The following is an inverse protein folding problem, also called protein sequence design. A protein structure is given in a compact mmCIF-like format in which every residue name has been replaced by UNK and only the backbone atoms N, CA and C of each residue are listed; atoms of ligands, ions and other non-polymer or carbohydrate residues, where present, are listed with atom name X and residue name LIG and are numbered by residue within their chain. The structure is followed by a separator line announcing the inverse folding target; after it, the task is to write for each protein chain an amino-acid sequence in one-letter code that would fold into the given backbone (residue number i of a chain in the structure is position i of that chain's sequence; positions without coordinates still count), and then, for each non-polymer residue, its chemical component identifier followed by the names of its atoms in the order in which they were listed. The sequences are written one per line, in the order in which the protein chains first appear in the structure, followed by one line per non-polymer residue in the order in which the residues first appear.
data_IF_211767849767
#
_entry.id   IF_211767849767
#
_cell.length_a   1.000
_cell.length_b   1.000
_cell.length_c   1.000
_cell.angle_alpha   90.00
_cell.angle_beta   90.00
_cell.angle_gamma   90.00
#
_symmetry.space_group_name_H-M   'P 1'
#
loop_
_entity.id
_entity.type
_entity.pdbx_description
1 polymer ?
#
# COMPACT_ATOMS: atom_id res chain seq x y z
N UNK A 1 18.94 36.94 -46.19
CA UNK A 1 18.20 37.88 -45.79
C UNK A 1 17.51 37.13 -44.08
N UNK A 2 18.48 37.20 -43.87
CA UNK A 2 18.83 38.89 -42.84
C UNK A 2 17.94 38.66 -41.99
N UNK A 3 18.28 38.41 -40.11
CA UNK A 3 18.73 38.80 -39.22
C UNK A 3 17.44 39.09 -38.18
N UNK A 4 17.51 38.26 -36.61
CA UNK A 4 18.31 39.26 -36.03
C UNK A 4 18.15 38.78 -34.72
N UNK A 5 19.45 38.19 -34.21
CA UNK A 5 19.42 37.86 -32.92
C UNK A 5 19.14 39.15 -32.18
N UNK A 6 18.08 39.11 -30.73
CA UNK A 6 18.34 40.14 -29.65
C UNK A 6 18.28 39.60 -28.26
N UNK A 7 19.65 40.20 -27.83
CA UNK A 7 20.09 39.88 -26.43
C UNK A 7 19.28 40.48 -25.86
N UNK A 8 19.33 39.68 -24.15
CA UNK A 8 18.57 39.99 -22.91
C UNK A 8 19.04 40.44 -22.04
N UNK A 9 19.07 41.72 -21.88
CA UNK A 9 19.92 42.70 -21.32
C UNK A 9 20.63 42.53 -19.69
N UNK A 10 22.11 42.61 -19.03
CA UNK A 10 22.06 42.17 -17.70
C UNK A 10 22.49 43.54 -17.43
N UNK A 11 20.90 43.76 -16.48
CA UNK A 11 20.70 45.11 -15.51
C UNK A 11 19.65 44.75 -14.67
N UNK A 12 19.88 43.39 -13.83
CA UNK A 12 19.14 43.07 -12.91
C UNK A 12 19.66 42.61 -11.44
N UNK A 13 20.66 42.62 -11.32
CA UNK A 13 21.37 42.00 -10.44
C UNK A 13 22.23 43.42 -8.96
N UNK A 14 22.35 44.94 -9.64
CA UNK A 14 22.77 45.89 -8.56
C UNK A 14 21.84 46.81 -7.85
N UNK A 15 20.85 46.30 -7.39
CA UNK A 15 20.28 47.31 -6.45
C UNK A 15 19.96 46.55 -5.48
N UNK A 16 20.91 45.58 -4.46
CA UNK A 16 20.96 45.05 -3.28
C UNK A 16 22.28 45.49 -2.20
N UNK A 17 22.92 46.52 -2.62
CA UNK A 17 24.46 46.32 -2.08
C UNK A 17 24.44 47.76 -1.39
N UNK A 18 22.84 48.76 -1.40
CA UNK A 18 23.60 50.21 -1.37
C UNK A 18 22.32 50.31 -0.20
N UNK A 19 22.47 49.61 0.91
CA UNK A 19 21.54 50.82 2.32
C UNK A 19 22.65 50.28 3.57
N UNK A 20 23.57 50.44 3.67
CA UNK A 20 24.27 50.29 5.15
C UNK A 20 25.14 51.60 5.47
N UNK A 21 24.88 52.92 5.86
CA UNK A 21 25.68 53.64 6.60
C UNK A 21 24.72 54.81 6.81
N UNK A 22 24.55 54.61 8.25
CA UNK A 22 24.52 55.82 9.33
C UNK A 22 23.33 55.17 10.10
N UNK A 23 23.66 55.20 11.37
CA UNK A 23 25.21 55.52 12.33
C UNK A 23 23.98 55.49 13.96
N UNK A 24 24.96 55.68 14.89
CA UNK A 24 24.54 55.27 16.57
C UNK A 24 23.81 54.49 17.06
N UNK A 25 24.05 53.84 17.83
CA UNK A 25 24.91 53.31 19.01
C UNK A 25 23.71 53.09 20.14
N UNK A 26 24.15 51.74 20.59
CA UNK A 26 24.55 51.46 22.07
C UNK A 26 24.43 49.87 21.90
N UNK A 27 25.41 49.66 22.61
CA UNK A 27 26.35 48.36 22.48
C UNK A 27 25.95 48.01 24.05
N UNK A 28 24.53 46.96 24.06
CA UNK A 28 24.13 46.00 25.08
C UNK A 28 25.48 45.07 24.98
N UNK A 29 26.52 44.61 25.82
CA UNK A 29 27.44 43.46 25.93
C UNK A 29 26.50 42.59 26.58
N UNK A 30 25.74 41.34 25.44
CA UNK A 30 25.53 40.19 25.79
C UNK A 30 26.46 39.15 25.70
N UNK A 31 26.65 38.85 26.77
CA UNK A 31 27.70 37.92 27.46
C UNK A 31 27.65 36.60 26.64
N UNK A 32 28.92 36.01 26.06
CA UNK A 32 28.42 34.72 25.34
C UNK A 32 27.41 33.31 26.51
N UNK A 33 27.56 33.76 27.95
CA UNK A 33 26.92 33.09 28.73
C UNK A 33 25.40 32.79 28.55
N UNK A 34 24.59 34.10 28.34
CA UNK A 34 23.45 34.07 27.95
C UNK A 34 22.23 33.76 26.79
N UNK A 35 23.36 33.42 25.89
CA UNK A 35 22.94 32.36 24.49
C UNK A 35 22.70 31.30 24.90
N UNK A 36 23.36 30.71 25.46
CA UNK A 36 23.30 28.96 25.44
C UNK A 36 22.32 28.88 26.59
N UNK A 37 21.61 29.47 27.25
CA UNK A 37 21.05 28.99 28.21
C UNK A 37 19.01 29.76 27.55
N UNK A 38 19.29 30.24 26.42
CA UNK A 38 18.03 30.41 25.65
C UNK A 38 17.91 29.63 24.72
N UNK A 39 18.61 28.51 23.98
CA UNK A 39 18.86 27.35 23.17
C UNK A 39 18.46 26.48 23.27
N UNK A 40 18.29 25.86 24.73
CA UNK A 40 18.35 24.55 25.37
C UNK A 40 16.88 24.41 25.77
N UNK A 41 16.07 25.14 26.21
CA UNK A 41 14.74 25.23 26.66
C UNK A 41 13.60 25.33 25.36
N UNK A 42 14.11 25.06 24.18
CA UNK A 42 13.04 25.49 23.26
C UNK A 42 13.24 23.85 22.36
N UNK A 43 14.46 22.84 22.66
CA UNK A 43 14.80 21.40 21.68
C UNK A 43 14.27 20.34 22.38
N UNK A 44 13.89 20.59 24.25
CA UNK A 44 13.29 19.63 25.00
C UNK A 44 11.73 19.65 25.01
N UNK A 45 11.00 21.14 24.49
CA UNK A 45 9.67 20.76 24.35
C UNK A 45 8.78 20.28 23.22
N UNK A 46 9.32 20.13 22.17
CA UNK A 46 9.10 19.85 21.00
C UNK A 46 8.56 18.17 21.07
N UNK A 47 8.92 17.33 21.38
CA UNK A 47 8.99 15.92 21.66
C UNK A 47 7.90 15.49 22.73
N UNK A 48 8.27 16.54 23.68
CA UNK A 48 6.70 16.44 24.70
C UNK A 48 5.33 17.01 24.58
N UNK A 49 5.33 18.05 23.60
CA UNK A 49 4.42 18.32 23.34
C UNK A 49 3.81 17.48 22.14
N UNK A 50 4.31 16.57 21.51
CA UNK A 50 4.12 15.53 20.30
C UNK A 50 4.10 14.32 21.28
N UNK A 51 4.36 13.65 22.33
CA UNK A 51 3.73 12.75 23.37
C UNK A 51 2.95 13.78 24.18
N UNK A 52 2.38 14.59 24.22
CA UNK A 52 1.44 14.72 25.14
C UNK A 52 -0.62 14.82 24.55
N UNK A 53 -0.31 15.41 23.29
CA UNK A 53 -1.00 15.59 21.89
C UNK A 53 -1.43 14.08 21.86
N UNK A 54 -0.59 13.10 21.07
CA UNK A 54 -0.77 11.87 21.44
C UNK A 54 -1.21 11.12 22.58
N UNK A 55 -1.12 11.42 24.11
CA UNK A 55 -1.82 11.01 25.40
C UNK A 55 -3.00 11.05 25.36
N UNK A 56 -3.29 11.77 24.65
CA UNK A 56 -4.62 12.61 25.18
C UNK A 56 -6.13 11.90 23.75
N UNK A 57 -5.63 10.94 22.88
CA UNK A 57 -6.46 10.47 21.96
C UNK A 57 -7.25 11.32 20.85
N UNK A 58 -6.53 12.39 20.85
CA UNK A 58 -7.05 13.55 19.74
C UNK A 58 -6.80 13.17 18.48
N UNK A 59 -5.95 12.87 18.21
CA UNK A 59 -5.14 12.39 16.89
C UNK A 59 -4.55 11.00 16.42
N UNK A 60 -5.05 10.17 15.47
CA UNK A 60 -4.97 9.16 14.87
C UNK A 60 -3.90 8.85 14.14
N UNK A 61 -2.60 8.34 13.88
CA UNK A 61 -1.84 8.37 12.90
C UNK A 61 -1.50 7.21 11.94
N UNK A 62 -2.07 7.09 11.05
CA UNK A 62 -2.26 5.89 9.68
C UNK A 62 -1.16 6.02 8.68
N UNK A 63 -0.51 4.67 8.76
CA UNK A 63 -0.04 4.68 7.41
C UNK A 63 -0.59 5.36 6.00
N UNK A 64 0.03 5.51 4.66
CA UNK A 64 -0.32 5.82 3.71
C UNK A 64 0.21 5.31 2.72
N UNK A 65 -0.80 4.89 1.69
CA UNK A 65 0.07 4.34 0.60
C UNK A 65 -0.16 5.21 -0.77
N UNK A 66 -0.09 6.27 -0.38
CA UNK A 66 -0.65 7.68 -1.55
C UNK A 66 -1.62 7.27 -2.31
N UNK A 67 -1.75 9.21 -3.04
CA UNK A 67 -2.75 8.79 -4.48
C UNK A 67 -4.31 8.80 -3.89
N UNK A 68 -4.80 8.05 -5.41
CA UNK A 68 -6.43 7.54 -5.04
C UNK A 68 -6.82 7.44 -4.07
N UNK A 69 -5.72 5.72 -3.13
CA UNK A 69 -6.07 5.47 -1.96
C UNK A 69 -6.43 5.99 -0.60
N UNK A 70 -5.35 7.07 -0.81
CA UNK A 70 -5.77 7.84 0.33
C UNK A 70 -6.71 8.99 0.36
N UNK A 71 -6.90 9.65 -0.82
CA UNK A 71 -7.72 10.19 -1.06
C UNK A 71 -9.12 9.27 -1.18
N UNK A 72 -9.61 8.50 -1.18
CA UNK A 72 -10.62 7.30 -0.91
C UNK A 72 -10.26 7.07 0.63
N UNK A 73 -9.65 6.78 1.09
CA UNK A 73 -9.71 6.56 2.53
C UNK A 73 -10.10 7.73 3.67
N UNK A 74 -9.84 8.77 2.96
CA UNK A 74 -10.55 10.36 3.75
C UNK A 74 -11.60 10.82 3.51
N UNK A 75 -11.89 10.60 2.12
CA UNK A 75 -13.62 10.14 2.00
C UNK A 75 -14.49 9.05 2.46
N UNK A 76 -14.50 7.95 2.64
CA UNK A 76 -14.58 6.73 3.45
C UNK A 76 -14.80 6.57 5.07
N UNK A 77 -13.78 7.04 5.48
CA UNK A 77 -13.24 6.48 6.52
C UNK A 77 -12.93 7.73 7.51
N UNK A 78 -11.86 8.68 7.17
CA UNK A 78 -11.29 9.98 7.71
C UNK A 78 -12.17 11.03 8.43
N UNK A 79 -12.91 11.55 7.39
CA UNK A 79 -13.94 12.27 7.73
C UNK A 79 -14.64 11.95 8.60
N UNK A 80 -15.41 10.95 8.04
CA UNK A 80 -16.68 10.16 8.48
C UNK A 80 -16.25 10.17 10.32
N UNK A 81 -15.28 9.46 10.44
CA UNK A 81 -14.54 9.35 11.41
C UNK A 81 -14.58 10.57 12.62
N UNK A 82 -13.70 11.06 11.90
CA UNK A 82 -13.72 12.50 13.07
C UNK A 82 -14.93 13.41 13.24
N UNK A 83 -15.80 13.70 11.89
CA UNK A 83 -17.21 14.01 12.20
C UNK A 83 -17.81 13.21 13.49
N UNK A 84 -18.20 12.14 13.40
CA UNK A 84 -18.23 11.19 14.38
C UNK A 84 -17.90 11.29 15.76
N UNK A 85 -16.85 11.47 16.08
CA UNK A 85 -16.24 11.00 17.13
C UNK A 85 -15.00 12.25 17.70
N UNK A 86 -15.21 13.85 17.05
CA UNK A 86 -13.92 14.58 16.85
C UNK A 86 -12.21 14.38 17.41
N UNK A 87 -12.51 12.58 16.77
CA UNK A 87 -10.69 12.05 16.92
C UNK A 87 -10.45 12.66 15.41
N UNK A 88 -8.98 12.95 15.17
CA UNK A 88 -8.21 13.58 13.96
C UNK A 88 -7.85 12.47 13.60
N UNK A 89 -8.02 12.49 12.67
CA UNK A 89 -6.91 11.11 11.45
C UNK A 89 -5.57 11.71 10.53
N UNK A 90 -4.87 11.19 10.67
CA UNK A 90 -3.03 12.05 9.91
C UNK A 90 -2.60 11.00 9.29
N UNK A 91 -2.39 11.42 8.10
CA UNK A 91 -1.81 10.35 7.36
C UNK A 91 -0.16 10.76 7.55
N UNK A 92 0.89 9.34 7.59
CA UNK A 92 2.02 9.66 7.71
C UNK A 92 2.65 8.73 6.69
N UNK A 93 3.19 9.07 5.04
CA UNK A 93 3.26 8.50 4.00
C UNK A 93 4.06 7.48 4.47
N UNK A 94 4.53 6.19 3.56
CA UNK A 94 5.49 4.54 3.17
C UNK A 94 4.20 3.80 3.95
N UNK A 95 4.52 2.49 3.37
CA UNK A 95 4.14 0.79 4.13
C UNK A 95 5.16 -0.07 4.51
N UNK A 96 5.77 0.36 5.32
CA UNK A 96 6.85 -0.32 5.66
C UNK A 96 7.10 -1.53 6.91
N UNK A 97 7.26 -2.67 6.88
CA UNK A 97 7.35 -3.50 7.60
C UNK A 97 8.47 -3.46 8.77
N UNK A 98 9.99 -2.93 8.16
CA UNK A 98 10.93 -2.76 8.83
C UNK A 98 10.81 -1.45 9.85
N UNK A 99 9.95 0.11 9.50
CA UNK A 99 9.68 0.91 9.66
C UNK A 99 8.79 0.33 11.38
N UNK A 100 7.49 -0.62 11.06
CA UNK A 100 6.65 -1.07 12.06
C UNK A 100 7.39 -1.84 13.09
N UNK A 101 8.94 -2.45 12.98
CA UNK A 101 9.09 -3.38 13.66
C UNK A 101 10.56 -1.90 14.53
N UNK A 102 10.69 -1.07 13.78
CA UNK A 102 11.97 -0.07 14.53
C UNK A 102 11.11 0.98 15.43
N UNK A 103 9.88 1.11 15.00
CA UNK A 103 9.03 2.17 16.29
C UNK A 103 8.64 1.32 17.25
N UNK A 104 8.28 -0.11 17.08
CA UNK A 104 8.45 -0.77 17.89
C UNK A 104 9.39 -1.28 19.35
N UNK A 105 9.98 -1.42 18.66
CA UNK A 105 11.80 -1.59 19.50
C UNK A 105 11.98 -0.25 19.75
N UNK A 106 12.20 1.13 19.54
CA UNK A 106 12.02 1.99 19.39
C UNK A 106 11.52 2.73 20.62
N UNK A 107 10.16 2.29 20.85
CA UNK A 107 9.56 3.19 21.44
C UNK A 107 8.80 4.78 20.99
N UNK A 108 9.59 4.58 20.01
CA UNK A 108 8.92 5.76 18.67
C UNK A 108 8.25 6.01 17.77
N UNK A 109 6.85 5.97 18.38
CA UNK A 109 5.67 5.55 17.23
C UNK A 109 5.17 6.87 16.58
N UNK A 110 5.32 6.60 15.09
CA UNK A 110 4.91 7.28 13.96
C UNK A 110 3.81 6.78 13.61
N UNK A 111 2.97 5.91 13.54
CA UNK A 111 1.81 4.82 13.23
C UNK A 111 1.36 4.71 14.50
N UNK A 112 -0.38 4.95 14.57
CA UNK A 112 -0.72 4.34 15.52
C UNK A 112 -1.32 3.06 15.67
N UNK A 113 -1.94 3.09 13.92
CA UNK A 113 -2.73 2.43 13.10
C UNK A 113 -1.73 2.22 11.53
N UNK A 114 -1.71 0.48 11.64
CA UNK A 114 -0.60 0.09 10.44
C UNK A 114 -1.86 -0.93 9.56
N UNK A 115 -1.97 -0.54 8.24
CA UNK A 115 -2.39 -0.98 7.48
C UNK A 115 -1.79 -2.25 6.21
N UNK A 116 -1.59 -3.87 6.63
CA UNK A 116 -0.69 -4.04 6.26
C UNK A 116 -1.74 -6.00 5.61
N UNK A 117 -0.59 -6.37 4.38
CA UNK A 117 -1.40 -7.81 4.29
C UNK A 117 -1.41 -8.63 5.20
N UNK A 118 -1.84 -9.72 4.67
CA UNK A 118 -2.10 -11.29 5.42
C UNK A 118 -0.47 -11.70 5.37
N UNK A 119 0.71 -11.51 5.02
CA UNK A 119 1.47 -12.27 5.08
C UNK A 119 2.47 -11.23 6.05
N UNK A 120 2.66 -10.09 5.51
CA UNK A 120 3.23 -9.35 6.92
C UNK A 120 2.36 -9.04 8.01
N UNK A 121 1.50 -8.71 8.08
CA UNK A 121 0.46 -9.30 9.26
C UNK A 121 1.03 -10.79 10.31
N UNK A 122 1.15 -11.97 9.46
CA UNK A 122 1.66 -13.46 9.36
C UNK A 122 2.98 -13.16 10.37
N UNK A 123 4.34 -12.30 9.95
CA UNK A 123 5.30 -11.93 10.39
C UNK A 123 5.76 -11.15 11.48
N UNK A 124 4.43 -10.04 11.70
CA UNK A 124 4.47 -9.12 12.79
C UNK A 124 3.98 -9.72 13.91
N UNK A 125 2.62 -10.62 13.82
CA UNK A 125 2.31 -11.52 15.00
C UNK A 125 3.35 -12.66 15.65
N UNK A 126 4.21 -13.06 14.23
CA UNK A 126 5.67 -14.05 14.84
C UNK A 126 6.57 -13.36 15.89
N UNK A 127 7.14 -11.79 15.28
CA UNK A 127 8.04 -11.10 15.47
C UNK A 127 7.00 -10.32 16.87
N UNK A 128 6.09 -10.66 17.32
CA UNK A 128 5.66 -10.04 18.87
C UNK A 128 5.29 -8.78 18.90
N UNK A 129 5.09 -7.91 17.53
CA UNK A 129 5.17 -6.51 16.92
C UNK A 129 3.60 -5.69 17.13
N UNK A 130 2.39 -6.76 17.74
CA UNK A 130 1.73 -5.80 17.92
C UNK A 130 0.93 -6.48 18.83
N UNK A 131 -0.03 -4.58 19.52
CA UNK A 131 -0.88 -5.78 20.52
C UNK A 131 -1.81 -6.54 20.15
N UNK A 132 -2.82 -7.09 21.01
CA UNK A 132 -3.74 -7.59 20.80
C UNK A 132 -4.71 -6.62 20.67
N UNK A 133 -6.09 -7.12 19.90
CA UNK A 133 -7.17 -6.54 19.29
C UNK A 133 -7.78 -5.68 21.18
N UNK A 134 -8.07 -4.98 21.41
CA UNK A 134 -9.04 -4.28 22.26
C UNK A 134 -10.31 -4.50 21.78
N UNK A 135 -10.83 -5.54 22.45
CA UNK A 135 -12.00 -6.10 22.17
C UNK A 135 -13.34 -5.03 22.41
N UNK A 136 -13.54 -4.31 23.62
CA UNK A 136 -13.96 -3.08 24.08
C UNK A 136 -13.95 -1.91 22.79
N UNK A 137 -12.77 -1.57 22.99
CA UNK A 137 -12.73 -0.43 22.25
C UNK A 137 -12.58 -0.35 20.55
N UNK A 138 -12.23 -1.78 20.31
CA UNK A 138 -12.77 -1.90 18.93
C UNK A 138 -14.10 -2.22 18.81
N UNK A 139 -15.24 -2.59 20.06
CA UNK A 139 -16.47 -3.20 19.53
C UNK A 139 -16.54 -4.83 18.63
N UNK A 140 -15.49 -5.65 19.17
CA UNK A 140 -15.27 -6.52 18.27
C UNK A 140 -16.66 -7.46 18.32
N UNK A 141 -17.05 -8.13 19.10
CA UNK A 141 -18.76 -8.82 19.55
C UNK A 141 -19.41 -8.11 18.44
N UNK A 142 -19.12 -6.92 18.04
CA UNK A 142 -20.43 -6.30 16.58
C UNK A 142 -20.09 -6.20 15.33
N UNK A 143 -18.65 -6.88 15.49
CA UNK A 143 -18.02 -7.44 13.80
C UNK A 143 -17.99 -8.84 13.55
N UNK A 144 -18.15 -9.00 12.06
CA UNK A 144 -18.20 -10.75 11.63
C UNK A 144 -16.69 -11.45 12.56
N UNK A 145 -17.38 -12.48 12.73
CA UNK A 145 -16.11 -13.14 13.71
C UNK A 145 -15.07 -13.56 12.81
N UNK A 146 -14.97 -13.26 11.35
CA UNK A 146 -13.89 -14.20 10.56
C UNK A 146 -13.19 -12.51 9.94
N UNK A 147 -13.70 -11.60 10.44
CA UNK A 147 -12.80 -10.50 10.54
C UNK A 147 -12.11 -10.06 11.92
N UNK A 148 -12.37 -10.80 12.42
CA UNK A 148 -11.56 -10.52 14.22
C UNK A 148 -10.68 -11.49 14.26
N UNK A 149 -9.21 -11.01 14.22
CA UNK A 149 -7.76 -11.74 14.65
C UNK A 149 -7.75 -11.13 15.82
N UNK A 150 -6.88 -12.21 16.44
CA UNK A 150 -5.86 -12.03 18.15
C UNK A 150 -5.45 -10.49 17.94
N UNK A 151 -4.53 -9.89 16.77
CA UNK A 151 -3.72 -8.76 16.47
C UNK A 151 -4.36 -7.78 15.45
N UNK A 152 -5.12 -7.51 15.07
CA UNK A 152 -5.78 -7.48 14.08
C UNK A 152 -7.54 -7.10 13.67
N UNK A 153 -7.53 -6.22 12.97
CA UNK A 153 -9.05 -6.74 12.18
C UNK A 153 -9.40 -6.52 10.42
N UNK A 154 -9.71 -7.53 9.73
CA UNK A 154 -9.35 -7.13 8.64
C UNK A 154 -10.10 -6.25 7.68
N UNK A 155 -10.02 -5.95 6.97
CA UNK A 155 -11.10 -4.22 6.52
C UNK A 155 -11.09 -4.23 5.17
N UNK A 156 -10.31 -5.11 4.07
CA UNK A 156 -11.40 -5.20 2.92
C UNK A 156 -10.13 -6.06 2.32
N UNK A 157 -10.81 -7.23 0.65
CA UNK A 157 -9.85 -7.62 -0.18
C UNK A 157 -9.32 -6.89 -1.12
N UNK A 158 -8.01 -7.11 -1.83
CA UNK A 158 -7.62 -6.78 -3.43
C UNK A 158 -6.69 -8.03 -3.81
N UNK A 159 -6.80 -7.93 -5.68
CA UNK A 159 -6.43 -8.85 -5.90
C UNK A 159 -5.07 -8.30 -7.02
N UNK A 160 -4.14 -9.21 -7.13
CA UNK A 160 -3.19 -9.16 -7.81
C UNK A 160 -3.68 -9.83 -8.96
N UNK A 161 -3.71 -9.28 -10.52
CA UNK A 161 -4.45 -10.00 -11.37
C UNK A 161 -3.28 -10.37 -13.19
N UNK A 162 -3.54 -10.68 -13.76
CA UNK A 162 -3.46 -11.10 -15.29
C UNK A 162 -4.41 -10.09 -15.99
N UNK A 163 -3.73 -8.78 -16.46
CA UNK A 163 -4.00 -7.62 -17.16
C UNK A 163 -3.21 -7.53 -18.37
N UNK A 164 -3.95 -7.57 -19.58
CA UNK A 164 -3.48 -7.20 -20.66
C UNK A 164 -4.19 -6.07 -21.57
N UNK A 165 -3.30 -5.86 -22.89
CA UNK A 165 -3.95 -4.56 -23.71
C UNK A 165 -4.45 -5.23 -24.85
N UNK A 166 -5.66 -5.42 -24.55
CA UNK A 166 -6.84 -5.46 -25.86
C UNK A 166 -6.55 -5.23 -27.14
N UNK A 167 -5.99 -4.11 -27.09
CA UNK A 167 -5.66 -3.40 -28.71
C UNK A 167 -4.27 -4.23 -29.16
N UNK A 168 -3.68 -4.91 -28.82
CA UNK A 168 -2.29 -6.01 -28.81
C UNK A 168 -2.90 -7.33 -28.91
N UNK A 169 -3.99 -7.32 -28.76
CA UNK A 169 -4.92 -8.90 -28.65
C UNK A 169 -6.13 -8.99 -29.09
N UNK A 170 -6.39 -8.25 -30.16
CA UNK A 170 -7.76 -8.47 -31.06
C UNK A 170 -8.23 -9.90 -31.45
N UNK A 171 -7.82 -10.92 -30.86
CA UNK A 171 -8.56 -11.86 -31.47
C UNK A 171 -8.49 -13.24 -30.11
N UNK A 172 -7.95 -12.11 -28.78
CA UNK A 172 -8.17 -12.66 -27.03
C UNK A 172 -7.05 -12.33 -26.65
N UNK A 173 -6.57 -12.46 -25.82
CA UNK A 173 -5.55 -12.44 -24.96
C UNK A 173 -5.50 -13.76 -24.12
N UNK A 174 -4.57 -13.23 -23.20
CA UNK A 174 -3.91 -14.55 -21.91
C UNK A 174 -5.22 -14.51 -21.23
N UNK A 175 -5.52 -15.78 -20.96
CA UNK A 175 -6.55 -15.45 -19.46
C UNK A 175 -5.86 -16.72 -18.43
N UNK A 176 -4.90 -17.24 -18.36
CA UNK A 176 -3.96 -17.78 -17.65
C UNK A 176 -2.61 -17.53 -17.27
N UNK A 177 -2.05 -18.03 -16.30
CA UNK A 177 -0.66 -17.47 -15.96
C UNK A 177 0.14 -18.67 -16.95
N UNK A 178 -0.19 -19.56 -17.02
CA UNK A 178 0.22 -20.77 -18.45
C UNK A 178 0.38 -19.82 -19.74
N UNK A 179 -0.86 -19.34 -20.24
CA UNK A 179 -0.89 -18.41 -21.08
C UNK A 179 -0.31 -17.12 -20.81
N UNK A 180 0.29 -16.31 -20.02
CA UNK A 180 1.30 -15.67 -20.00
C UNK A 180 2.33 -15.59 -19.83
N UNK A 181 3.16 -17.19 -19.88
CA UNK A 181 4.42 -17.53 -19.58
C UNK A 181 4.82 -18.39 -21.24
N UNK A 182 3.28 -18.25 -22.38
CA UNK A 182 3.35 -18.80 -23.27
C UNK A 182 4.08 -17.53 -24.36
N UNK A 183 5.02 -17.28 -24.65
CA UNK A 183 6.01 -16.08 -25.03
C UNK A 183 5.46 -16.58 -27.03
N UNK A 184 5.11 -17.66 -27.32
CA UNK A 184 4.56 -18.01 -28.44
C UNK A 184 3.39 -17.95 -29.13
N UNK A 185 2.71 -18.24 -28.18
CA UNK A 185 0.91 -18.10 -28.27
C UNK A 185 0.87 -17.03 -28.17
N UNK A 186 1.50 -15.89 -27.03
CA UNK A 186 1.10 -14.41 -26.83
C UNK A 186 2.66 -13.97 -26.71
N UNK A 187 2.87 -13.62 -27.28
CA UNK A 187 3.81 -12.76 -28.34
C UNK A 187 3.98 -10.98 -27.41
N UNK A 188 4.62 -10.70 -27.13
CA UNK A 188 4.78 -8.94 -26.48
C UNK A 188 5.51 -9.49 -25.28
N UNK A 189 6.05 -7.67 -24.64
CA UNK A 189 6.28 -7.14 -23.43
C UNK A 189 5.71 -7.54 -22.30
N UNK A 190 5.99 -7.79 -20.94
CA UNK A 190 5.81 -8.74 -20.12
C UNK A 190 6.63 -7.63 -18.71
N UNK A 191 5.47 -7.84 -17.66
CA UNK A 191 6.13 -6.63 -16.41
C UNK A 191 5.14 -7.76 -15.14
N UNK A 192 5.94 -7.71 -14.46
CA UNK A 192 5.43 -8.51 -12.82
C UNK A 192 5.77 -7.46 -11.65
N UNK A 193 5.28 -7.62 -10.72
CA UNK A 193 5.34 -7.39 -9.09
C UNK A 193 6.83 -8.04 -8.78
N UNK A 194 7.84 -6.85 -8.27
CA UNK A 194 8.96 -7.26 -7.44
C UNK A 194 8.51 -8.02 -6.06
N UNK A 195 7.70 -8.95 -5.99
CA UNK A 195 7.09 -9.54 -5.34
C UNK A 195 7.33 -10.97 -4.98
N UNK A 196 8.16 -11.66 -4.34
CA UNK A 196 9.01 -12.75 -4.46
C UNK A 196 8.06 -14.15 -4.36
N UNK A 197 6.76 -14.03 -2.99
CA UNK A 197 6.01 -15.43 -3.05
C UNK A 197 4.79 -15.12 -4.27
N UNK A 198 4.56 -13.66 -4.55
CA UNK A 198 3.52 -13.96 -5.54
C UNK A 198 4.27 -14.76 -6.84
N UNK A 199 4.85 -13.82 -7.19
CA UNK A 199 5.22 -14.11 -8.64
C UNK A 199 5.95 -15.57 -8.56
N UNK A 200 6.38 -16.19 -7.59
CA UNK A 200 6.69 -17.84 -6.94
C UNK A 200 5.35 -18.71 -7.59
N UNK A 201 4.23 -18.19 -6.83
CA UNK A 201 2.92 -18.65 -7.18
C UNK A 201 2.05 -18.77 -8.13
N UNK A 202 2.23 -17.43 -8.92
CA UNK A 202 2.16 -17.58 -10.53
C UNK A 202 2.96 -18.46 -11.18
N UNK A 203 4.47 -18.59 -11.17
CA UNK A 203 5.02 -19.58 -12.00
C UNK A 203 4.57 -21.13 -11.86
N UNK A 204 4.43 -21.48 -10.21
CA UNK A 204 3.66 -22.91 -10.16
C UNK A 204 2.56 -22.90 -11.18
N UNK A 205 1.45 -22.00 -10.75
CA UNK A 205 -0.13 -21.81 -11.57
C UNK A 205 0.10 -22.25 -13.16
N UNK A 206 1.58 -21.33 -13.61
CA UNK A 206 1.92 -21.26 -14.62
C UNK A 206 2.17 -22.74 -15.11
N UNK A 207 3.08 -23.30 -14.02
CA UNK A 207 3.67 -24.83 -14.76
C UNK A 207 2.69 -25.82 -14.38
N UNK A 208 1.18 -25.49 -14.08
CA UNK A 208 -0.13 -26.57 -13.83
C UNK A 208 -0.34 -27.00 -12.72
N UNK A 209 0.47 -26.43 -11.38
CA UNK A 209 -0.16 -26.56 -10.20
C UNK A 209 -1.36 -26.06 -9.97
N UNK A 210 -2.23 -27.23 -9.24
CA UNK A 210 -3.52 -26.24 -8.88
C UNK A 210 -3.84 -25.61 -8.01
N UNK A 211 -4.47 -24.54 -8.14
CA UNK A 211 -4.29 -23.34 -6.89
C UNK A 211 -4.30 -23.89 -5.14
N UNK A 212 -5.13 -24.84 -5.26
CA UNK A 212 -5.40 -25.55 -3.78
C UNK A 212 -4.11 -26.32 -3.60
N UNK A 213 -3.17 -26.70 -4.42
CA UNK A 213 -2.07 -27.82 -3.86
C UNK A 213 -0.92 -26.47 -4.27
N UNK A 214 -0.92 -25.51 -3.92
CA UNK A 214 0.37 -24.58 -3.99
C UNK A 214 0.72 -24.56 -2.81
N UNK A 215 0.71 -24.69 -1.72
CA UNK A 215 1.58 -24.74 -0.18
C UNK A 215 0.98 -26.15 -0.04
N UNK A 216 2.20 -26.92 0.66
CA UNK A 216 3.86 -26.11 0.43
C UNK A 216 4.56 -25.96 -0.76
N UNK A 217 4.99 -24.70 -1.06
CA UNK A 217 5.65 -24.41 -2.30
C UNK A 217 6.71 -25.24 -2.58
N UNK A 218 6.88 -25.20 -3.75
CA UNK A 218 7.73 -25.81 -4.37
C UNK A 218 8.65 -24.87 -4.80
N UNK A 219 9.36 -24.41 -4.02
CA UNK A 219 10.42 -23.07 -4.18
C UNK A 219 11.07 -23.22 -5.60
N UNK A 220 11.88 -24.54 -5.65
CA UNK A 220 12.81 -24.65 -6.95
C UNK A 220 12.05 -24.93 -8.26
N UNK A 221 10.86 -25.48 -8.39
CA UNK A 221 10.43 -25.77 -9.26
C UNK A 221 9.45 -24.36 -10.26
N UNK A 222 9.48 -23.53 -8.95
CA UNK A 222 8.65 -21.88 -9.18
C UNK A 222 10.00 -21.22 -9.96
N UNK A 223 11.40 -21.28 -9.00
CA UNK A 223 12.16 -20.40 -9.48
C UNK A 223 12.57 -20.90 -11.28
N UNK A 224 12.73 -22.45 -11.44
CA UNK A 224 12.71 -22.87 -12.52
C UNK A 224 11.98 -22.27 -13.62
N UNK A 225 10.67 -21.98 -13.69
CA UNK A 225 9.49 -21.51 -14.42
C UNK A 225 10.00 -20.23 -14.24
N UNK A 226 10.11 -19.44 -13.32
CA UNK A 226 10.49 -17.93 -13.50
C UNK A 226 11.75 -17.97 -14.32
N UNK A 227 12.63 -18.98 -14.42
CA UNK A 227 14.13 -18.51 -15.37
C UNK A 227 13.72 -18.81 -16.53
N UNK A 228 12.61 -19.41 -17.01
CA UNK A 228 12.12 -19.35 -18.69
C UNK A 228 11.74 -17.64 -18.90
N UNK A 229 10.38 -17.54 -17.96
CA UNK A 229 9.97 -16.28 -18.50
C UNK A 229 11.01 -15.04 -18.02
N UNK A 230 11.97 -14.92 -17.37
CA UNK A 230 12.72 -13.77 -16.81
C UNK A 230 13.16 -13.35 -18.24
N UNK A 231 13.91 -13.71 -19.23
CA UNK A 231 13.99 -12.50 -21.10
C UNK A 231 13.24 -11.93 -21.30
N UNK A 232 12.02 -12.62 -20.81
CA UNK A 232 10.35 -11.98 -21.51
C UNK A 232 9.97 -10.54 -20.73
N UNK A 233 10.54 -10.81 -19.34
CA UNK A 233 10.02 -9.53 -18.42
C UNK A 233 10.64 -8.75 -18.82
N UNK A 234 10.37 -7.77 -19.30
CA UNK A 234 10.64 -5.75 -19.75
C UNK A 234 11.14 -5.45 -18.36
N UNK A 235 10.13 -5.77 -17.27
CA UNK A 235 9.79 -4.48 -16.09
C UNK A 235 9.65 -5.16 -14.80
N UNK A 236 9.91 -4.60 -13.94
CA UNK A 236 9.38 -5.56 -12.44
C UNK A 236 9.41 -4.60 -11.53
N UNK A 237 7.64 -4.05 -11.47
CA UNK A 237 6.99 -2.76 -11.07
C UNK A 237 7.22 -2.93 -9.09
N UNK A 238 7.50 -1.85 -8.61
CA UNK A 238 7.80 -1.92 -6.89
C UNK A 238 6.27 -1.10 -6.60
N UNK A 239 6.35 0.27 -7.48
CA UNK A 239 5.04 0.83 -6.94
C UNK A 239 3.74 1.12 -7.55
N UNK A 240 2.64 1.18 -7.44
CA UNK A 240 0.74 0.59 -8.13
C UNK A 240 0.81 1.67 -9.22
N UNK A 241 1.53 3.01 -8.94
CA UNK A 241 1.49 4.09 -9.83
C UNK A 241 2.24 3.89 -10.71
N UNK A 242 3.72 3.13 -10.74
CA UNK A 242 4.24 2.46 -12.32
C UNK A 242 3.89 1.51 -12.42
N UNK A 243 3.22 0.71 -12.03
CA UNK A 243 2.18 -0.59 -12.94
C UNK A 243 1.50 0.34 -13.62
N UNK A 244 0.68 1.28 -13.32
CA UNK A 244 -0.04 1.94 -13.82
C UNK A 244 0.45 2.48 -15.38
N UNK A 245 1.49 3.60 -14.78
CA UNK A 245 2.07 4.03 -16.32
C UNK A 245 2.42 3.62 -17.54
N UNK A 246 3.23 1.83 -16.67
CA UNK A 246 3.48 1.32 -17.69
C UNK A 246 2.79 0.52 -18.50
N UNK A 247 1.47 0.26 -18.33
CA UNK A 247 0.80 -0.17 -19.46
C UNK A 247 -0.38 0.58 -19.99
N UNK A 248 -0.52 1.55 -19.38
CA UNK A 248 -1.06 3.00 -19.95
C UNK A 248 -0.03 3.54 -20.98
N UNK A 249 0.62 3.53 -21.24
CA UNK A 249 1.61 3.92 -21.76
C UNK A 249 1.98 2.95 -23.68
N UNK A 250 2.37 1.91 -22.99
CA UNK A 250 1.67 0.57 -23.39
C UNK A 250 3.18 0.40 -23.56
N UNK A 251 4.01 1.26 -22.56
CA UNK A 251 5.68 0.09 -22.20
C UNK A 251 5.47 -1.60 -22.11
N UNK A 252 4.22 -2.17 -21.79
CA UNK A 252 4.35 -3.36 -21.39
C UNK A 252 2.73 -3.93 -22.53
N UNK A 253 2.85 -4.98 -22.97
CA UNK A 253 1.26 -5.15 -23.40
C UNK A 253 0.64 -6.62 -21.77
N UNK A 254 1.19 -7.28 -21.12
CA UNK A 254 0.50 -7.81 -20.72
C UNK A 254 1.48 -7.49 -18.92
N UNK A 255 0.74 -7.60 -18.07
CA UNK A 255 1.15 -7.14 -16.85
C UNK A 255 0.37 -8.35 -15.57
N UNK A 256 0.73 -8.44 -14.41
CA UNK A 256 0.65 -8.79 -13.07
C UNK A 256 0.60 -7.68 -12.45
N UNK A 257 -0.80 -6.90 -12.01
CA UNK A 257 -0.55 -5.70 -11.22
C UNK A 257 -2.01 -6.16 -10.41
N UNK A 258 -2.33 -5.14 -9.55
CA UNK A 258 -3.22 -5.06 -8.73
C UNK A 258 -4.89 -4.35 -9.28
N UNK A 259 -5.62 -5.04 -9.15
CA UNK A 259 -7.05 -5.20 -9.60
C UNK A 259 -7.60 -3.78 -9.58
N UNK A 260 -7.87 -3.08 -8.69
CA UNK A 260 -8.35 -1.69 -8.59
C UNK A 260 -7.57 -0.67 -9.39
N UNK A 261 -5.94 -0.80 -9.48
CA UNK A 261 -5.54 0.00 -10.44
C UNK A 261 -5.70 -0.18 -11.54
N UNK A 262 -5.86 -1.86 -12.02
CA UNK A 262 -6.16 -1.94 -13.70
C UNK A 262 -8.10 -1.46 -13.77
N UNK A 263 -8.59 -1.35 -12.92
CA UNK A 263 -10.24 -1.09 -13.08
C UNK A 263 -10.20 0.24 -13.28
N UNK A 264 -9.54 1.41 -12.74
CA UNK A 264 -9.24 2.83 -12.95
C UNK A 264 -8.66 3.17 -13.80
N UNK A 265 -8.07 2.15 -14.56
CA UNK A 265 -7.33 2.98 -16.41
C UNK A 265 -8.33 2.31 -17.19
N UNK A 266 -9.42 1.16 -16.76
CA UNK A 266 -10.04 0.91 -18.10
C UNK A 266 -11.46 1.95 -17.13
N UNK A 267 -11.88 2.20 -16.47
CA UNK A 267 -12.96 3.72 -16.37
C UNK A 267 -12.45 4.80 -16.95
N UNK A 268 -10.97 4.92 -17.18
CA UNK A 268 -10.58 5.50 -17.74
C UNK A 268 -10.40 5.53 -19.28
N UNK A 269 -10.78 4.29 -20.12
CA UNK A 269 -11.24 4.29 -21.29
C UNK A 269 -9.91 3.48 -21.92
N UNK A 270 -8.54 3.67 -20.89
CA UNK A 270 -7.13 2.96 -21.49
C UNK A 270 -8.13 0.86 -22.09
N UNK A 271 -7.57 0.54 -23.22
CA UNK A 271 -8.33 -0.61 -23.64
C UNK A 271 -7.46 -1.91 -23.04
N UNK A 272 -8.09 -2.29 -21.49
CA UNK A 272 -7.48 -3.42 -20.83
C UNK A 272 -8.18 -4.52 -20.99
N UNK A 273 -8.06 -5.36 -20.51
CA UNK A 273 -8.52 -7.27 -19.99
C UNK A 273 -8.17 -7.12 -19.10
N UNK A 274 -9.23 -7.48 -17.54
CA UNK A 274 -8.59 -7.53 -16.23
C UNK A 274 -9.14 -9.25 -16.12
N UNK A 275 -8.36 -9.83 -15.71
CA UNK A 275 -8.77 -11.55 -15.90
C UNK A 275 -8.39 -12.40 -14.09
N UNK A 276 -9.58 -12.78 -13.74
CA UNK A 276 -9.91 -13.53 -12.54
C UNK A 276 -9.02 -14.67 -12.32
N UNK A 277 -9.41 -15.86 -13.25
CA UNK A 277 -8.23 -16.72 -13.11
C UNK A 277 -6.99 -17.00 -13.05
N UNK A 278 -6.84 -17.54 -11.76
CA UNK A 278 -5.24 -17.67 -11.10
C UNK A 278 -5.28 -16.15 -10.23
N UNK A 279 -5.93 -15.10 -10.24
CA UNK A 279 -5.81 -14.19 -9.33
C UNK A 279 -5.44 -14.34 -8.28
N UNK A 280 -4.63 -13.40 -7.49
CA UNK A 280 -3.78 -13.63 -6.03
C UNK A 280 -4.80 -12.53 -5.18
N UNK A 281 -5.61 -13.34 -4.14
CA UNK A 281 -6.09 -12.70 -3.20
C UNK A 281 -6.09 -12.33 -2.14
N UNK A 282 -5.87 -11.48 -1.66
CA UNK A 282 -4.83 -11.32 -0.29
C UNK A 282 -5.86 -10.13 0.66
N UNK A 283 -6.04 -9.95 1.73
CA UNK A 283 -6.69 -9.43 2.67
C UNK A 283 -5.63 -8.15 3.48
N UNK A 284 -6.68 -7.26 3.51
CA UNK A 284 -5.57 -6.00 3.80
C UNK A 284 -6.16 -6.14 5.90
N UNK A 285 -5.43 -5.80 6.91
CA UNK A 285 -5.45 -6.00 8.24
C UNK A 285 -4.84 -4.43 8.91
N UNK A 286 -5.85 -4.24 9.86
CA UNK A 286 -5.84 -3.13 10.46
C UNK A 286 -5.03 -3.64 11.94
N UNK A 287 -3.72 -2.95 12.27
CA UNK A 287 -2.90 -3.85 13.01
C UNK A 287 -2.37 -2.30 14.11
N UNK A 288 -2.43 -2.12 15.58
CA UNK A 288 -1.83 -1.69 16.15
C UNK A 288 -0.42 -1.66 16.56
N UNK A 289 0.45 -1.02 16.41
CA UNK A 289 1.66 -1.61 17.10
C UNK A 289 2.04 -1.66 18.33
N UNK A 290 2.83 -3.00 19.15
CA UNK A 290 2.97 -3.30 20.58
C UNK A 290 3.19 -1.94 21.25
N UNK A 291 2.83 -1.64 21.88
CA UNK A 291 3.11 -0.83 22.73
C UNK A 291 2.58 1.04 22.32
N UNK A 292 1.95 0.80 21.87
CA UNK A 292 1.78 2.17 21.08
C UNK A 292 0.36 3.04 22.54
N UNK A 293 1.18 3.93 22.48
CA UNK A 293 0.59 5.00 23.97
C UNK A 293 -1.49 5.37 22.96
N UNK A 294 -1.32 5.17 22.11
CA UNK A 294 -2.91 5.80 21.66
C UNK A 294 -3.54 4.71 21.21
N UNK A 295 -3.30 3.22 21.34
CA UNK A 295 -3.60 1.71 21.21
C UNK A 295 -5.54 1.96 20.94
N UNK A 296 -6.11 3.13 22.05
CA UNK A 296 -7.16 2.79 22.45
C UNK A 296 -8.35 3.69 20.92
N UNK A 297 -7.72 4.79 20.96
CA UNK A 297 -8.19 5.46 20.13
C UNK A 297 -7.86 4.86 18.49
N UNK A 298 -6.57 3.93 18.15
CA UNK A 298 -6.27 3.22 17.27
C UNK A 298 -7.68 2.56 17.28
N UNK A 299 -8.07 1.22 17.85
CA UNK A 299 -8.99 0.65 18.23
C UNK A 299 -10.60 1.00 17.44
N UNK A 300 -10.49 2.18 18.25
CA UNK A 300 -12.04 2.56 17.59
C UNK A 300 -11.87 3.12 16.26
N UNK A 301 -10.89 3.61 15.56
CA UNK A 301 -11.10 4.09 14.11
C UNK A 301 -10.90 2.49 13.58
N UNK A 302 -10.08 1.25 13.62
CA UNK A 302 -10.12 0.09 13.54
C UNK A 302 -11.53 -0.34 12.88
N UNK A 303 -12.05 -0.16 14.21
CA UNK A 303 -14.00 -0.09 14.24
C UNK A 303 -14.71 0.16 13.38
N UNK A 304 -14.14 1.40 12.80
CA UNK A 304 -14.94 2.56 12.67
C UNK A 304 -15.13 1.45 10.90
N UNK A 305 -14.04 1.46 10.66
CA UNK A 305 -13.02 1.12 9.18
C UNK A 305 -14.02 -0.35 9.01
N UNK A 306 -13.96 -1.64 10.29
CA UNK A 306 -14.67 -2.38 9.96
C UNK A 306 -15.92 -2.36 9.56
N UNK A 307 -17.14 -1.33 10.01
CA UNK A 307 -18.59 -1.76 9.32
C UNK A 307 -18.82 -1.20 8.01
N UNK A 308 -20.04 -1.89 7.89
CA UNK A 308 -20.60 -1.92 6.56
C UNK A 308 -20.81 -0.97 5.14
N UNK A 309 -21.39 0.05 6.16
CA UNK A 309 -21.34 1.32 5.43
C UNK A 309 -20.18 2.25 4.85
N UNK A 310 -18.90 2.13 5.89
CA UNK A 310 -17.60 2.78 5.49
C UNK A 310 -16.83 1.92 4.58
N UNK A 311 -17.37 0.78 4.71
CA UNK A 311 -16.32 -0.10 3.65
C UNK A 311 -17.34 -0.12 2.69
N UNK A 312 -18.50 -0.31 2.29
CA UNK A 312 -19.21 0.14 1.06
C UNK A 312 -19.05 1.02 0.06
N UNK A 313 -18.65 2.59 1.05
CA UNK A 313 -18.45 3.64 0.64
C UNK A 313 -17.42 3.72 -0.07
N UNK A 314 -16.39 2.66 0.76
CA UNK A 314 -14.55 2.49 0.20
C UNK A 314 -14.71 1.85 -0.94
N UNK A 315 -15.78 0.96 -0.77
CA UNK A 315 -15.31 0.12 -2.27
C UNK A 315 -15.98 0.86 -3.69
N UNK A 316 -16.84 1.63 -3.23
CA UNK A 316 -17.06 2.72 -4.52
C UNK A 316 -17.09 3.47 -4.82
N UNK A 317 -15.61 3.96 -3.93
CA UNK A 317 -14.58 5.09 -4.55
C UNK A 317 -13.46 4.00 -5.37
N UNK A 318 -13.03 3.20 -4.74
CA UNK A 318 -11.53 1.79 -5.16
C UNK A 318 -12.63 0.41 -5.36
N UNK A 319 -12.80 -0.29 -6.19
CA UNK A 319 -13.57 -1.64 -6.55
C UNK A 319 -12.24 -2.77 -5.54
N UNK A 320 -12.11 -2.47 -4.41
CA UNK A 320 -11.74 -3.40 -3.25
C UNK A 320 -13.07 -4.06 -3.14
N UNK A 321 -12.87 -5.48 -2.23
CA UNK A 321 -13.77 -6.30 -1.97
C UNK A 321 -13.60 -6.08 -0.40
N UNK A 322 -15.30 -5.64 -0.23
CA UNK A 322 -15.36 -5.07 1.43
C UNK A 322 -15.17 -6.44 2.34
N UNK A 323 -14.68 -6.32 3.38
CA UNK A 323 -14.60 -7.76 3.99
C UNK A 323 -15.98 -7.89 4.81
N UNK A 324 -16.39 -6.68 5.54
CA UNK A 324 -17.42 -7.16 5.84
C UNK A 324 -18.64 -7.65 5.12
N UNK A 325 -19.72 -8.24 5.09
CA UNK A 325 -20.67 -9.22 4.21
C UNK A 325 -21.60 -8.17 4.04
N UNK A 326 -22.17 -7.68 5.19
CA UNK A 326 -23.14 -6.32 5.36
C UNK A 326 -22.29 -5.31 4.25
N UNK A 327 -21.63 -4.94 3.80
CA UNK A 327 -20.83 -4.00 2.79
C UNK A 327 -21.79 -4.20 1.52
N UNK A 328 -21.62 -5.38 1.27
CA UNK A 328 -21.94 -6.18 -0.11
C UNK A 328 -23.59 -5.64 -0.45
N UNK A 329 -24.53 -5.26 0.44
CA UNK A 329 -25.84 -5.03 -0.28
C UNK A 329 -26.23 -3.59 0.12
N UNK A 330 -24.90 -2.99 0.28
CA UNK A 330 -24.89 -1.20 0.04
C UNK A 330 -24.21 -0.94 -0.93
N UNK A 331 -23.77 -1.62 -1.92
CA UNK A 331 -22.91 -1.60 -3.38
C UNK A 331 -23.76 -2.02 -4.28
N UNK A 332 -23.79 -1.39 -5.45
CA UNK A 332 -24.32 -1.46 -6.61
C UNK A 332 -23.50 -2.84 -6.77
N UNK A 333 -24.32 -4.11 -7.86
CA UNK A 333 -24.16 -5.23 -8.34
C UNK A 333 -23.02 -4.75 -9.17
N UNK A 334 -23.07 -3.84 -10.13
CA UNK A 334 -21.59 -3.31 -11.14
C UNK A 334 -20.57 -3.56 -10.43
N UNK A 335 -20.63 -2.61 -9.46
CA UNK A 335 -19.10 -2.46 -8.89
C UNK A 335 -18.46 -3.65 -7.85
N UNK A 336 -19.60 -4.42 -7.29
CA UNK A 336 -19.09 -5.75 -6.59
C UNK A 336 -18.83 -6.89 -7.92
N UNK A 337 -19.43 -6.98 -8.63
CA UNK A 337 -18.17 -7.49 -9.47
C UNK A 337 -17.29 -7.23 -10.02
N UNK A 338 -16.79 -6.11 -9.92
CA UNK A 338 -14.96 -5.52 -9.76
C UNK A 338 -14.60 -5.65 -8.81
N UNK A 339 -14.98 -6.09 -7.94
CA UNK A 339 -14.13 -6.65 -6.96
C UNK A 339 -13.63 -8.40 -6.33
N UNK A 340 -12.40 -8.65 -5.55
CA UNK A 340 -12.34 -9.99 -4.79
C UNK A 340 -13.50 -10.42 -4.36
N UNK A 341 -14.52 -9.34 -3.60
CA UNK A 341 -15.22 -10.19 -3.14
C UNK A 341 -16.79 -10.45 -3.71
N UNK A 342 -16.37 -10.64 -5.17
CA UNK A 342 -17.53 -10.92 -6.06
C UNK A 342 -17.47 -12.58 -5.66
N UNK A 343 -18.31 -13.52 -5.61
CA UNK A 343 -18.27 -14.89 -5.44
C UNK A 343 -17.66 -15.78 -6.94
N UNK A 344 -17.91 -15.51 -8.14
CA UNK A 344 -17.42 -15.70 -9.37
C UNK A 344 -16.04 -15.39 -9.48
N UNK A 345 -15.66 -14.37 -8.84
CA UNK A 345 -13.94 -14.07 -8.78
C UNK A 345 -13.35 -14.56 -7.92
N UNK A 346 -13.72 -14.63 -7.07
CA UNK A 346 -12.87 -15.72 -5.71
C UNK A 346 -13.10 -16.93 -6.07
N UNK A 347 -14.12 -17.39 -6.86
CA UNK A 347 -13.85 -18.85 -7.27
C UNK A 347 -13.19 -19.46 -8.03
N UNK A 348 -12.09 -18.63 -8.83
CA UNK A 348 -11.14 -18.98 -9.69
C UNK A 348 -10.17 -18.24 -9.29
N UNK A 349 -10.03 -17.43 -8.32
CA UNK A 349 -9.06 -16.72 -7.42
C UNK A 349 -8.11 -17.77 -6.57
N UNK A 350 -6.81 -17.41 -6.11
CA UNK A 350 -6.10 -17.90 -5.27
C UNK A 350 -5.66 -17.40 -3.50
N UNK A 351 -5.49 -17.95 -2.64
CA UNK A 351 -5.19 -17.48 -1.38
C UNK A 351 -4.04 -17.97 -1.09
N UNK A 352 -2.99 -17.04 -0.09
CA UNK A 352 -1.71 -17.25 0.07
C UNK A 352 -1.74 -18.37 1.65
N UNK A 353 -1.31 -18.60 1.53
CA UNK A 353 -0.81 -19.46 2.97
C UNK A 353 0.21 -18.77 3.75
N UNK A 354 -0.16 -18.01 4.50
CA UNK A 354 0.56 -16.68 5.00
C UNK A 354 1.26 -17.35 6.08
N UNK A 355 1.05 -18.64 6.69
CA UNK A 355 1.56 -19.47 7.97
C UNK A 355 2.58 -20.09 7.47
N UNK A 356 2.50 -20.67 6.18
CA UNK A 356 3.92 -20.99 5.48
C UNK A 356 4.62 -20.22 5.01
N UNK A 357 4.22 -18.96 4.78
CA UNK A 357 4.92 -17.59 3.69
C UNK A 357 6.10 -16.81 4.84
N UNK A 358 5.02 -16.50 6.04
CA UNK A 358 6.03 -15.48 6.98
C UNK A 358 6.94 -16.03 7.78
N UNK A 359 7.56 -17.31 8.15
CA UNK A 359 8.73 -17.70 8.62
C UNK A 359 9.84 -17.97 7.40
N UNK A 360 9.35 -17.76 6.42
CA UNK A 360 10.69 -17.92 4.99
C UNK A 360 10.42 -16.88 4.49
N UNK A 361 10.37 -15.75 4.65
CA UNK A 361 9.80 -14.73 3.56
C UNK A 361 11.09 -13.66 3.81
N UNK A 362 12.45 -14.03 4.28
CA UNK A 362 13.68 -13.17 4.65
C UNK A 362 13.90 -14.26 3.50
N UNK A 363 14.35 -15.45 3.73
CA UNK A 363 15.19 -16.59 2.84
C UNK A 363 14.40 -16.18 1.14
N UNK A 364 13.06 -15.89 1.20
CA UNK A 364 12.59 -16.34 -0.41
C UNK A 364 12.93 -15.49 -1.09
N UNK A 365 12.79 -13.96 0.48
CA UNK A 365 13.53 -12.44 -0.78
C UNK A 365 14.76 -12.33 -0.96
N UNK A 366 15.47 -12.84 0.07
CA UNK A 366 17.26 -13.02 -0.48
C UNK A 366 17.40 -13.75 -2.16
N UNK A 367 17.09 -14.93 -1.81
CA UNK A 367 16.98 -16.22 -3.16
C UNK A 367 16.38 -15.19 -4.55
N UNK A 368 15.20 -14.55 -3.79
CA UNK A 368 14.71 -13.82 -5.44
C UNK A 368 15.40 -12.88 -5.64
N UNK A 369 16.21 -11.66 -4.86
CA UNK A 369 17.16 -10.88 -4.81
C UNK A 369 18.51 -10.92 -5.71
N UNK A 370 19.16 -12.28 -5.32
CA UNK A 370 19.84 -12.93 -6.03
C UNK A 370 19.96 -13.19 -7.26
N UNK A 371 18.63 -13.91 -7.21
CA UNK A 371 18.53 -14.59 -8.82
C UNK A 371 17.35 -13.18 -9.80
N UNK A 372 17.33 -12.41 -9.36
CA UNK A 372 16.64 -11.30 -9.90
C UNK A 372 18.53 -10.02 -10.49
N UNK A 373 19.27 -11.10 -10.26
CA UNK A 373 20.58 -9.78 -10.87
C UNK A 373 21.55 -11.15 -11.22
N UNK A 374 21.31 -12.54 -11.48
CA UNK A 374 22.09 -13.00 -12.37
C UNK A 374 21.18 -13.37 -13.59
#
# INVERSE_FOLDING_TARGET
MSGRCEAIDRQGVAAVVALQKTGWGMAARISRRGVLALGAGALLGAPAIIRAARAQGRTVYVNSYGGVWESSWRKAFFEPFTAQTGIQIKTVPGVSFAKLKAQVQTRNFEWDVVNLGDVEYAQAVLEGLLEKVDRDAAKADHLPPHMVRDYGITSYSLGTNLVYRKDKFPNGGPQSWADFCDVKKFPGSRCLYDRSFSCLAFALLADGVPADKLYPMDVDRAFRKMSELKPHIKAWWREGSQSQQLIRDGEVDMIAMWSARAIDLIEDNVPLELVWNGAEIYYANLLVPKGDPNAKAAWQFCNFVAQAKPQADFAMLLPYGPANPGARALMTQARLRQTPAWPENEKVAFKHDAAWIAPRLAQLRERWTQWLTT
#
